data_IF_022854033910
#
_entry.id   IF_022854033910
#
_cell.length_a   1.000
_cell.length_b   1.000
_cell.length_c   1.000
_cell.angle_alpha   90.00
_cell.angle_beta   90.00
_cell.angle_gamma   90.00
#
_symmetry.space_group_name_H-M   'P 1'
#
loop_
_entity.id
_entity.type
_entity.pdbx_description
1 polymer ?
#
# COMPACT_ATOMS: atom_id res chain seq x y z
N UNK A 1 3.93 45.05 -24.05
CA UNK A 1 4.88 43.77 -23.70
C UNK A 1 4.10 42.83 -22.37
N UNK A 2 3.76 42.07 -23.38
CA UNK A 2 2.55 41.01 -22.14
C UNK A 2 3.68 40.08 -21.20
N UNK A 3 3.40 40.61 -19.80
CA UNK A 3 3.92 39.53 -18.82
C UNK A 3 3.15 37.95 -18.99
N UNK A 4 3.73 37.14 -19.25
CA UNK A 4 3.49 35.70 -18.83
C UNK A 4 3.84 35.49 -17.85
N UNK A 5 3.38 35.09 -17.00
CA UNK A 5 3.72 34.24 -15.51
C UNK A 5 3.85 32.91 -15.65
N UNK A 6 4.81 32.58 -15.52
CA UNK A 6 5.26 31.57 -15.52
C UNK A 6 4.52 30.62 -14.24
N UNK A 7 3.97 29.63 -14.83
CA UNK A 7 3.15 28.77 -13.42
C UNK A 7 4.67 27.79 -13.27
N UNK A 8 4.67 28.10 -11.83
CA UNK A 8 5.75 27.29 -11.53
C UNK A 8 4.81 25.87 -11.43
N UNK A 9 5.03 24.76 -11.86
CA UNK A 9 4.86 23.20 -11.62
C UNK A 9 5.70 22.60 -9.91
N UNK A 10 4.59 23.12 -9.30
CA UNK A 10 4.67 22.44 -7.73
C UNK A 10 5.01 20.81 -7.81
N UNK A 11 6.04 20.20 -8.16
CA UNK A 11 6.49 18.77 -7.68
C UNK A 11 5.03 18.74 -6.35
N UNK A 12 4.62 17.35 -6.32
CA UNK A 12 4.11 16.90 -5.59
C UNK A 12 4.69 15.98 -5.28
N UNK A 13 5.76 16.17 -4.59
CA UNK A 13 6.54 15.06 -3.43
C UNK A 13 4.77 14.56 -2.87
N UNK A 14 5.09 13.26 -3.00
CA UNK A 14 4.39 12.29 -2.89
C UNK A 14 5.08 12.38 -1.23
N UNK A 15 4.63 13.09 0.14
CA UNK A 15 5.12 12.83 1.08
C UNK A 15 4.44 11.48 1.68
N UNK A 16 5.68 10.65 2.52
CA UNK A 16 5.57 9.25 2.35
C UNK A 16 4.18 8.94 3.77
N UNK A 17 3.29 8.39 2.95
CA UNK A 17 2.07 8.10 3.73
C UNK A 17 2.45 7.56 5.16
N UNK A 18 2.66 7.96 6.23
CA UNK A 18 3.25 6.97 7.13
C UNK A 18 2.29 6.01 7.90
N UNK A 19 1.08 7.03 7.53
CA UNK A 19 -0.42 6.63 8.53
C UNK A 19 -1.13 6.03 7.16
N UNK A 20 -1.38 4.53 6.88
CA UNK A 20 -2.71 4.08 6.76
C UNK A 20 -3.20 3.98 7.54
N UNK A 21 -4.77 4.83 7.40
CA UNK A 21 -5.80 4.82 8.37
C UNK A 21 -6.91 4.17 7.30
N UNK A 22 -7.36 2.99 8.14
CA UNK A 22 -8.89 2.30 7.98
C UNK A 22 -9.88 2.79 8.52
N UNK A 23 -11.04 3.26 7.49
CA UNK A 23 -12.58 4.14 8.33
C UNK A 23 -13.01 3.19 8.53
N UNK A 24 -13.65 2.17 9.73
CA UNK A 24 -14.37 1.34 9.58
C UNK A 24 -15.80 1.94 10.69
N UNK A 25 -16.82 1.95 10.30
CA UNK A 25 -17.98 2.24 11.62
C UNK A 25 -17.32 3.59 11.88
N UNK A 26 -17.06 4.51 11.61
CA UNK A 26 -16.65 6.05 12.09
C UNK A 26 -15.36 5.57 13.49
N UNK A 27 -15.07 4.47 13.29
CA UNK A 27 -13.73 4.40 14.06
C UNK A 27 -12.43 3.75 13.38
N UNK A 28 -11.30 4.90 13.22
CA UNK A 28 -10.40 4.85 12.43
C UNK A 28 -9.55 3.65 13.42
N UNK A 29 -8.97 2.72 12.67
CA UNK A 29 -7.63 1.77 13.16
C UNK A 29 -6.36 2.32 12.62
N UNK A 30 -5.44 2.77 13.27
CA UNK A 30 -4.53 2.77 12.65
C UNK A 30 -2.91 1.63 12.32
N UNK A 31 -3.18 1.57 11.38
CA UNK A 31 -2.11 0.54 10.28
C UNK A 31 -0.71 0.81 10.71
N UNK A 32 -0.20 0.42 11.50
CA UNK A 32 1.40 0.82 11.07
C UNK A 32 2.51 0.09 10.60
N UNK A 33 3.34 0.71 9.97
CA UNK A 33 4.83 0.28 9.11
C UNK A 33 5.33 -0.46 10.36
N UNK A 34 5.75 -2.03 9.64
CA UNK A 34 7.17 -2.17 9.95
C UNK A 34 8.28 -1.26 9.98
N UNK A 35 9.22 -0.64 10.61
CA UNK A 35 10.19 0.49 10.89
C UNK A 35 11.28 -0.22 10.25
N UNK A 36 11.58 -2.11 10.69
CA UNK A 36 12.61 -2.84 10.04
C UNK A 36 12.33 -4.77 9.23
N UNK A 37 11.52 -4.15 8.53
CA UNK A 37 11.24 -5.34 7.96
C UNK A 37 12.01 -6.04 7.44
N UNK A 38 12.21 -7.34 7.22
CA UNK A 38 12.92 -8.51 6.93
C UNK A 38 12.29 -9.22 6.14
N UNK A 39 11.09 -9.66 5.74
CA UNK A 39 10.77 -11.11 4.50
C UNK A 39 10.62 -9.90 3.10
N UNK A 40 11.83 -10.05 2.66
CA UNK A 40 12.16 -9.30 1.22
C UNK A 40 11.40 -10.38 0.32
N UNK A 41 10.98 -9.77 -0.80
CA UNK A 41 10.39 -10.28 -1.86
C UNK A 41 10.95 -9.55 -3.05
N UNK A 42 11.85 -9.74 -4.08
CA UNK A 42 12.37 -9.18 -5.13
C UNK A 42 11.77 -9.52 -6.24
N UNK A 43 10.70 -8.59 -6.89
CA UNK A 43 10.20 -8.88 -8.00
C UNK A 43 10.54 -8.33 -9.79
N UNK A 44 10.63 -8.23 -10.56
CA UNK A 44 11.24 -7.77 -11.92
C UNK A 44 9.55 -8.25 -12.94
N UNK A 45 8.90 -7.17 -13.35
CA UNK A 45 8.05 -6.76 -14.61
C UNK A 45 8.79 -7.01 -15.91
N UNK A 46 8.43 -7.61 -16.72
CA UNK A 46 8.57 -7.14 -18.25
C UNK A 46 7.35 -7.08 -18.91
N UNK A 47 7.65 -5.92 -19.79
CA UNK A 47 6.31 -5.25 -20.33
C UNK A 47 6.66 -6.03 -21.82
N UNK A 48 5.93 -7.32 -22.45
CA UNK A 48 6.29 -7.82 -23.48
C UNK A 48 5.49 -7.37 -24.52
N UNK A 49 6.01 -7.13 -26.26
CA UNK A 49 5.13 -6.67 -26.93
C UNK A 49 4.51 -5.13 -26.89
N UNK A 50 5.45 -4.41 -26.03
CA UNK A 50 4.39 -3.26 -25.18
C UNK A 50 4.94 -2.21 -26.19
N UNK A 51 4.39 -1.07 -26.67
CA UNK A 51 4.67 -0.24 -27.13
C UNK A 51 5.71 1.13 -26.95
N UNK A 52 6.71 1.77 -27.26
CA UNK A 52 7.91 2.47 -26.79
C UNK A 52 7.57 3.34 -25.58
N UNK A 53 6.15 4.13 -26.20
CA UNK A 53 6.24 4.67 -24.90
C UNK A 53 5.02 4.73 -23.42
N UNK A 54 5.06 3.02 -23.37
CA UNK A 54 3.96 2.31 -22.07
C UNK A 54 5.11 2.28 -21.22
N UNK A 55 4.73 2.87 -20.27
CA UNK A 55 5.54 2.78 -19.02
C UNK A 55 4.82 2.36 -17.37
N UNK A 56 5.15 1.58 -16.55
CA UNK A 56 4.57 1.75 -15.51
C UNK A 56 4.89 2.45 -14.56
N UNK A 57 4.00 3.15 -13.64
CA UNK A 57 3.96 4.53 -12.97
C UNK A 57 3.38 4.12 -11.75
N UNK A 58 3.12 3.08 -11.25
CA UNK A 58 3.01 2.67 -9.74
C UNK A 58 2.96 1.26 -10.06
N UNK A 59 3.06 1.18 -8.91
CA UNK A 59 2.92 -0.69 -8.14
C UNK A 59 2.57 -0.59 -6.59
N UNK A 60 1.71 -1.53 -6.27
CA UNK A 60 0.93 -1.48 -5.15
C UNK A 60 1.25 -2.97 -4.27
N UNK A 61 1.33 -3.33 -3.29
CA UNK A 61 1.18 -4.17 -2.54
C UNK A 61 -0.05 -4.62 -1.82
N UNK A 62 -0.89 -5.74 -1.51
CA UNK A 62 -2.40 -5.63 -0.82
C UNK A 62 -2.11 -6.27 0.75
N UNK A 63 -2.06 -6.00 1.25
CA UNK A 63 -2.18 -6.81 2.87
C UNK A 63 -3.82 -6.92 3.38
N UNK A 64 -3.55 -8.18 3.70
CA UNK A 64 -5.33 -8.67 4.13
C UNK A 64 -4.95 -8.87 5.53
N UNK A 65 -5.92 -9.14 6.68
CA UNK A 65 -5.88 -10.11 7.59
C UNK A 65 -6.96 -10.86 7.77
N UNK A 66 -6.72 -12.05 7.61
CA UNK A 66 -7.74 -12.84 7.23
C UNK A 66 -8.27 -13.62 8.43
N UNK A 67 -7.65 -13.81 9.23
CA UNK A 67 -8.30 -14.25 10.59
C UNK A 67 -8.63 -13.52 11.60
N UNK A 68 -8.41 -11.83 11.53
CA UNK A 68 -9.09 -10.78 12.38
C UNK A 68 -10.33 -10.10 11.45
N UNK A 69 -11.53 -10.25 12.21
CA UNK A 69 -12.89 -9.46 11.01
C UNK A 69 -13.21 -7.94 11.85
N UNK A 70 -13.54 -7.20 11.53
CA UNK A 70 -14.24 -5.81 12.37
C UNK A 70 -15.07 -6.05 11.44
N UNK A 71 -16.74 -5.98 12.59
CA UNK A 71 -17.83 -5.94 12.67
C UNK A 71 -18.54 -4.38 11.58
N UNK A 72 -18.82 -4.01 10.56
CA UNK A 72 -19.12 -3.39 9.55
C UNK A 72 -20.68 -3.08 9.83
N UNK A 73 -21.30 -3.54 10.26
CA UNK A 73 -22.76 -3.23 10.58
C UNK A 73 -23.18 -4.26 12.09
N UNK A 74 -23.21 -3.93 13.29
CA UNK A 74 -23.32 -4.30 14.35
C UNK A 74 -24.63 -4.97 14.35
N UNK A 75 -25.70 -3.96 13.48
CA UNK A 75 -27.21 -4.43 13.54
C UNK A 75 -27.44 -5.83 13.26
N UNK A 76 -26.76 -5.50 11.63
CA UNK A 76 -26.79 -6.50 10.91
C UNK A 76 -26.05 -8.40 10.88
N UNK A 77 -24.88 -8.10 12.06
CA UNK A 77 -23.92 -8.84 11.75
C UNK A 77 -22.97 -9.49 11.44
N UNK A 78 -22.93 -7.82 10.27
CA UNK A 78 -21.68 -7.97 8.67
C UNK A 78 -20.61 -8.12 9.47
N UNK A 79 -19.88 -8.13 8.58
CA UNK A 79 -17.93 -8.08 9.15
C UNK A 79 -17.16 -8.30 7.80
N UNK A 80 -16.18 -7.34 8.25
CA UNK A 80 -14.96 -7.28 7.08
C UNK A 80 -13.50 -7.80 7.64
N UNK A 81 -12.96 -7.79 6.49
CA UNK A 81 -11.56 -8.31 6.79
C UNK A 81 -10.80 -7.23 6.81
N UNK A 82 -9.56 -6.71 7.88
CA UNK A 82 -9.02 -5.39 7.32
C UNK A 82 -7.79 -5.80 5.99
N UNK A 83 -7.65 -4.38 5.54
CA UNK A 83 -7.42 -4.37 4.13
C UNK A 83 -6.25 -3.17 4.55
N UNK A 84 -4.86 -3.14 3.88
CA UNK A 84 -3.86 -1.82 3.54
C UNK A 84 -3.68 -2.03 2.33
N UNK A 85 -3.14 -1.18 1.59
CA UNK A 85 -2.30 -1.32 0.38
C UNK A 85 -1.08 0.10 0.44
N UNK A 86 0.29 -0.05 0.49
CA UNK A 86 1.34 -0.01 0.46
C UNK A 86 1.77 0.67 -1.26
N UNK A 87 2.59 1.66 -1.57
CA UNK A 87 3.17 1.86 -2.67
C UNK A 87 4.33 1.17 -2.79
N UNK A 88 4.69 0.82 -3.74
CA UNK A 88 5.84 -0.29 -3.64
C UNK A 88 6.71 0.50 -4.62
N UNK A 89 7.68 1.19 -4.44
CA UNK A 89 9.21 1.82 -4.91
C UNK A 89 9.40 0.61 -6.24
N UNK A 90 9.67 0.65 -7.65
CA UNK A 90 10.36 -0.25 -8.24
C UNK A 90 11.52 0.98 -9.28
N UNK A 91 12.10 0.66 -9.84
CA UNK A 91 12.72 1.04 -11.31
C UNK A 91 13.18 0.76 -12.41
N UNK A 92 12.97 1.33 -13.04
CA UNK A 92 13.41 0.80 -14.80
C UNK A 92 14.64 0.48 -14.84
N UNK A 93 14.69 -0.98 -15.47
CA UNK A 93 16.27 -1.31 -15.17
C UNK A 93 16.80 -1.66 -16.81
N UNK A 94 16.03 -1.09 -17.55
CA UNK A 94 15.97 -1.56 -19.14
C UNK A 94 14.37 -0.71 -19.98
N UNK A 95 14.70 -0.76 -21.15
CA UNK A 95 13.13 -0.21 -21.90
C UNK A 95 12.19 -0.53 -21.40
N UNK A 96 12.02 -1.93 -21.03
CA UNK A 96 10.81 -2.62 -21.05
C UNK A 96 10.77 -3.21 -19.45
N UNK A 97 11.76 -3.60 -18.99
CA UNK A 97 12.07 -4.19 -17.65
C UNK A 97 12.30 -3.10 -16.23
N UNK A 98 11.25 -3.06 -15.35
CA UNK A 98 11.51 -2.71 -14.18
C UNK A 98 11.50 -4.02 -13.12
N UNK A 99 12.18 -3.45 -11.97
CA UNK A 99 12.52 -4.40 -10.15
C UNK A 99 12.24 -3.43 -9.53
N UNK A 100 11.47 -4.04 -8.63
CA UNK A 100 10.87 -3.52 -7.04
C UNK A 100 11.49 -4.51 -6.37
N UNK A 101 10.61 -4.05 -4.77
CA UNK A 101 10.60 -5.36 -3.38
C UNK A 101 9.75 -4.76 -2.56
N UNK A 102 8.78 -6.04 -2.73
CA UNK A 102 7.87 -6.30 -1.36
C UNK A 102 8.61 -6.39 -0.55
N UNK A 103 7.86 -5.89 0.52
CA UNK A 103 7.81 -6.53 1.89
C UNK A 103 6.64 -7.49 2.96
N UNK A 104 6.96 -8.70 2.52
CA UNK A 104 5.55 -9.87 3.54
C UNK A 104 5.21 -9.08 4.92
N UNK A 105 6.60 -9.22 5.50
CA UNK A 105 6.68 -8.42 6.79
C UNK A 105 6.54 -6.46 6.95
N UNK A 106 5.89 -5.92 5.77
CA UNK A 106 5.73 -4.47 5.93
C UNK A 106 4.66 -4.34 7.10
N UNK A 107 3.81 -4.29 7.36
CA UNK A 107 2.90 -3.93 7.97
C UNK A 107 3.04 -4.81 9.72
N UNK A 108 2.94 -4.11 10.64
CA UNK A 108 3.05 -4.44 12.13
C UNK A 108 1.76 -5.14 12.88
N UNK A 109 1.83 -6.69 12.86
CA UNK A 109 1.02 -7.16 13.57
C UNK A 109 0.18 -6.52 15.10
N UNK A 110 -0.96 -6.26 15.39
CA UNK A 110 -1.59 -5.49 16.53
C UNK A 110 -2.80 -5.77 16.96
N UNK A 111 -2.85 -5.26 18.19
CA UNK A 111 -4.03 -6.01 18.75
C UNK A 111 -5.41 -4.79 18.00
N UNK A 112 -5.62 -5.06 17.04
CA UNK A 112 -7.18 -3.82 16.16
C UNK A 112 -8.48 -3.63 16.78
N UNK A 113 -8.67 -4.96 17.55
CA UNK A 113 -10.27 -5.33 18.37
C UNK A 113 -10.14 -4.96 19.73
N UNK A 114 -8.71 -4.89 20.19
CA UNK A 114 -8.66 -4.94 21.66
C UNK A 114 -9.20 -5.72 22.68
N UNK A 115 -8.80 -7.12 21.72
CA UNK A 115 -9.37 -8.37 22.23
C UNK A 115 -8.27 -8.98 22.90
N UNK A 116 -7.43 -8.61 23.38
CA UNK A 116 -6.49 -9.31 23.78
C UNK A 116 -5.30 -10.26 22.84
N UNK A 117 -5.38 -9.99 21.28
CA UNK A 117 -4.78 -10.85 20.75
C UNK A 117 -4.55 -10.26 19.41
N UNK A 118 -3.39 -10.67 19.07
CA UNK A 118 -2.75 -9.78 17.55
C UNK A 118 -3.04 -10.49 16.63
N UNK A 119 -3.60 -9.26 15.54
CA UNK A 119 -4.41 -9.56 14.13
C UNK A 119 -3.02 -9.44 13.28
N UNK A 120 -3.07 -10.79 12.36
CA UNK A 120 -1.73 -11.09 11.68
C UNK A 120 -1.51 -10.48 10.03
N UNK A 121 -0.95 -9.57 9.84
CA UNK A 121 -1.01 -9.17 8.25
C UNK A 121 -0.54 -10.37 7.56
N UNK A 122 -1.30 -10.73 6.42
CA UNK A 122 -1.14 -11.59 5.61
C UNK A 122 -0.63 -10.61 3.70
N UNK A 123 0.19 -10.88 3.53
CA UNK A 123 -0.03 -10.97 1.68
C UNK A 123 -0.30 -12.02 1.11
N UNK A 124 -1.25 -11.62 0.12
CA UNK A 124 -2.08 -12.72 -0.71
C UNK A 124 -1.71 -12.06 -2.18
N UNK A 125 -1.17 -12.87 -2.68
CA UNK A 125 -0.71 -12.98 -3.86
C UNK A 125 -1.20 -13.97 -4.71
#
# INVERSE_FOLDING_TARGET
>A
MLLLALAGCANITEKPVNNIQQTVNQEKFQVKKNPNPKEAYEFTVTLKDAPDNLEAVSAYAHYIIPDCRYDTNKLMGARANFQATISVPFEKVSSNVYKGTVYFDALLDEDYLNQGKPCHWQWRL
#
